data_IF_973641028788
#
_entry.id   IF_973641028788
#
_cell.length_a   1.000
_cell.length_b   1.000
_cell.length_c   1.000
_cell.angle_alpha   90.00
_cell.angle_beta   90.00
_cell.angle_gamma   90.00
#
_symmetry.space_group_name_H-M   'P 1'
#
loop_
_entity.id
_entity.type
_entity.pdbx_description
1 polymer ?
#
# COMPACT_ATOMS: atom_id res chain seq x y z
N UNK A 1 -13.54 -19.98 38.57
CA UNK A 1 -14.38 -19.97 37.39
C UNK A 1 -13.35 -19.40 35.96
N UNK A 2 -12.33 -19.26 36.55
CA UNK A 2 -11.38 -18.28 35.55
C UNK A 2 -10.12 -18.65 34.95
N UNK A 3 -10.07 -20.15 34.90
CA UNK A 3 -9.12 -21.01 34.62
C UNK A 3 -8.53 -21.85 33.82
N UNK A 4 -10.47 -22.17 32.85
CA UNK A 4 -10.40 -23.51 31.93
C UNK A 4 -10.54 -21.79 30.42
N UNK A 5 -10.22 -21.31 30.71
CA UNK A 5 -10.45 -20.62 29.31
C UNK A 5 -9.02 -20.42 28.25
N UNK A 6 -7.66 -20.46 29.45
CA UNK A 6 -6.40 -20.46 29.35
C UNK A 6 -5.98 -21.34 28.53
N UNK A 7 -6.73 -22.60 29.00
CA UNK A 7 -6.04 -23.81 28.25
C UNK A 7 -5.96 -24.07 26.88
N UNK A 8 -7.21 -23.18 26.37
CA UNK A 8 -8.14 -24.06 24.65
C UNK A 8 -7.06 -23.12 24.08
N UNK A 9 -6.48 -21.92 23.91
CA UNK A 9 -5.25 -21.15 23.15
C UNK A 9 -4.12 -22.14 23.60
N UNK A 10 -3.89 -22.40 24.00
CA UNK A 10 -2.85 -23.73 24.22
C UNK A 10 -2.78 -25.05 23.14
N UNK A 11 -3.73 -25.26 22.63
CA UNK A 11 -3.86 -26.42 21.78
C UNK A 11 -3.82 -26.25 20.38
N UNK A 12 -2.93 -27.09 19.93
CA UNK A 12 -2.41 -27.08 17.88
C UNK A 12 -1.62 -25.55 18.05
N UNK A 13 -0.38 -25.60 17.82
CA UNK A 13 0.27 -25.18 17.15
C UNK A 13 1.40 -26.27 16.28
N UNK A 14 0.61 -27.62 16.29
CA UNK A 14 1.18 -28.82 15.59
C UNK A 14 0.36 -29.47 14.82
N UNK A 15 -1.48 -29.06 14.34
CA UNK A 15 -1.82 -29.37 14.10
C UNK A 15 -1.98 -29.53 12.11
N UNK A 16 -1.33 -29.04 11.79
CA UNK A 16 -0.86 -28.49 10.51
C UNK A 16 0.68 -28.46 9.29
N UNK A 17 0.57 -30.00 9.89
CA UNK A 17 1.76 -30.72 8.88
C UNK A 17 1.87 -32.21 8.87
N UNK A 18 1.02 -32.76 8.53
CA UNK A 18 1.16 -34.36 7.91
C UNK A 18 1.81 -34.13 7.07
N UNK A 19 2.79 -33.40 6.87
CA UNK A 19 3.07 -33.32 4.82
C UNK A 19 4.81 -33.32 5.34
N UNK A 20 5.52 -32.63 6.38
CA UNK A 20 6.57 -32.18 7.04
C UNK A 20 7.08 -30.99 6.43
N UNK A 21 6.11 -30.27 5.43
CA UNK A 21 6.30 -28.51 5.68
C UNK A 21 6.55 -27.68 6.36
N UNK A 22 7.94 -26.50 6.12
CA UNK A 22 7.96 -25.74 7.13
C UNK A 22 7.34 -24.92 7.28
N UNK A 23 6.83 -24.21 8.18
CA UNK A 23 5.70 -23.41 8.69
C UNK A 23 6.19 -21.62 7.87
N UNK A 24 5.10 -21.49 7.25
CA UNK A 24 5.18 -20.24 6.27
C UNK A 24 5.99 -18.63 7.02
N UNK A 25 6.60 -18.12 6.33
CA UNK A 25 7.26 -17.12 6.98
C UNK A 25 6.42 -15.83 7.08
N UNK A 26 5.32 -15.81 7.08
CA UNK A 26 4.66 -15.01 7.05
C UNK A 26 3.20 -14.93 8.06
N UNK A 27 3.34 -14.04 9.00
CA UNK A 27 2.61 -14.01 10.11
C UNK A 27 0.83 -14.61 9.81
N UNK A 28 -0.27 -15.50 10.45
CA UNK A 28 -1.11 -15.41 10.93
C UNK A 28 -2.02 -13.90 10.53
N UNK A 29 -3.00 -13.81 9.45
CA UNK A 29 -4.25 -13.09 9.76
C UNK A 29 -4.94 -12.13 11.30
N UNK A 30 -4.29 -11.32 11.50
CA UNK A 30 -4.75 -10.95 13.30
C UNK A 30 -6.31 -11.02 13.19
N UNK A 31 -7.14 -11.61 12.43
CA UNK A 31 -8.75 -11.30 12.23
C UNK A 31 -8.71 -12.47 11.44
N UNK A 32 -10.43 -13.35 11.85
CA UNK A 32 -10.85 -14.28 11.64
C UNK A 32 -11.14 -13.63 9.78
N UNK A 33 -10.91 -12.79 8.98
CA UNK A 33 -11.56 -12.97 7.65
C UNK A 33 -10.55 -12.74 6.85
N UNK A 34 -9.51 -12.93 7.66
CA UNK A 34 -8.22 -13.01 6.40
C UNK A 34 -7.61 -11.79 6.19
N UNK A 35 -8.13 -10.48 6.60
CA UNK A 35 -7.74 -9.09 5.52
C UNK A 35 -6.47 -8.59 5.82
N UNK A 36 -5.95 -9.30 6.92
CA UNK A 36 -4.21 -8.87 7.18
C UNK A 36 -3.37 -9.89 6.38
N UNK A 37 -3.99 -10.59 5.09
CA UNK A 37 -3.08 -11.69 4.29
C UNK A 37 -2.57 -10.93 3.12
N UNK A 38 -1.48 -10.65 3.15
CA UNK A 38 -0.64 -10.01 1.93
C UNK A 38 -1.28 -10.54 0.47
N UNK A 39 -1.68 -9.65 -0.27
CA UNK A 39 -2.35 -9.83 -1.58
C UNK A 39 -1.08 -10.41 -2.81
N UNK A 40 -0.48 -8.99 -2.96
CA UNK A 40 1.03 -9.07 -3.81
C UNK A 40 0.97 -9.31 -5.06
N UNK A 41 0.14 -9.39 -5.52
CA UNK A 41 -0.26 -9.52 -7.14
C UNK A 41 -0.36 -8.01 -7.71
N UNK A 42 0.26 -8.41 -8.82
CA UNK A 42 0.43 -7.05 -9.65
C UNK A 42 0.16 -7.90 -11.17
N UNK A 43 -0.72 -6.82 -12.02
CA UNK A 43 -1.26 -6.78 -13.06
C UNK A 43 -2.32 -6.35 -13.62
N UNK A 44 -2.71 -7.18 -15.10
CA UNK A 44 -3.85 -6.18 -15.76
C UNK A 44 -5.45 -7.51 -15.86
N UNK A 45 -6.50 -6.73 -15.73
CA UNK A 45 -7.20 -7.70 -16.25
C UNK A 45 -8.57 -6.92 -17.27
N UNK A 46 -8.59 -7.71 -18.44
CA UNK A 46 -9.34 -6.45 -19.25
C UNK A 46 -10.59 -7.09 -19.41
N UNK A 47 -11.79 -6.40 -19.20
CA UNK A 47 -12.98 -6.92 -19.47
C UNK A 47 -13.32 -7.00 -18.39
N UNK A 48 -13.94 -6.76 -16.93
CA UNK A 48 -13.86 -7.65 -15.69
C UNK A 48 -15.14 -7.77 -16.03
N UNK A 49 -16.02 -8.99 -15.37
CA UNK A 49 -17.20 -9.52 -15.29
C UNK A 49 -17.54 -8.88 -14.58
N UNK A 50 -18.85 -8.46 -14.97
CA UNK A 50 -19.67 -7.35 -14.03
C UNK A 50 -21.05 -8.12 -14.00
N UNK A 51 -21.87 -8.15 -12.71
CA UNK A 51 -23.00 -8.10 -11.95
C UNK A 51 -24.21 -6.89 -12.53
N UNK A 52 -24.80 -6.81 -13.84
CA UNK A 52 -25.53 -6.01 -13.86
C UNK A 52 -25.14 -4.95 -15.05
N UNK A 53 -25.03 -3.63 -15.16
CA UNK A 53 -24.83 -2.91 -16.27
C UNK A 53 -24.26 -1.59 -16.08
N UNK A 54 -22.98 -1.16 -16.42
CA UNK A 54 -22.02 -0.31 -16.08
C UNK A 54 -22.39 0.39 -16.83
N UNK A 55 -22.99 2.18 -16.58
CA UNK A 55 -23.13 3.38 -17.34
C UNK A 55 -22.38 3.39 -18.34
N UNK A 56 -23.20 3.89 -19.52
CA UNK A 56 -22.05 4.12 -20.91
C UNK A 56 -21.69 5.81 -20.40
N UNK A 57 -21.92 6.50 -19.85
CA UNK A 57 -21.79 7.53 -19.32
C UNK A 57 -20.26 8.02 -18.34
N UNK A 58 -20.17 6.87 -17.69
CA UNK A 58 -19.06 6.77 -16.57
C UNK A 58 -17.76 6.60 -17.67
N UNK A 59 -17.15 7.73 -17.67
CA UNK A 59 -15.52 7.33 -18.34
C UNK A 59 -14.76 8.05 -17.75
N UNK A 60 -13.71 7.49 -17.11
CA UNK A 60 -12.77 7.57 -16.47
C UNK A 60 -12.00 6.51 -15.58
N UNK A 61 -10.83 6.97 -14.48
CA UNK A 61 -10.73 5.71 -13.41
C UNK A 61 -10.68 6.36 -11.87
N UNK A 62 -11.22 5.22 -11.74
CA UNK A 62 -10.98 4.92 -10.11
C UNK A 62 -9.91 4.64 -9.56
N UNK A 63 -9.08 5.22 -8.61
CA UNK A 63 -8.32 4.92 -7.91
C UNK A 63 -7.90 4.65 -6.54
N UNK A 64 -7.59 3.61 -6.06
CA UNK A 64 -7.01 3.59 -4.63
C UNK A 64 -5.92 2.93 -4.07
N UNK A 65 -5.64 3.33 -2.79
CA UNK A 65 -3.97 2.21 -2.76
C UNK A 65 -4.52 1.69 -1.46
N UNK A 66 -3.53 0.72 -1.69
CA UNK A 66 -3.89 -0.93 -0.14
C UNK A 66 -2.46 -0.66 0.38
N UNK A 67 -2.53 -1.38 2.04
CA UNK A 67 -1.27 -1.32 2.43
C UNK A 67 -1.11 -2.85 1.63
N UNK A 68 -0.20 -3.49 1.55
CA UNK A 68 0.20 -4.58 1.22
C UNK A 68 1.69 -5.01 0.98
N UNK A 69 2.23 -5.75 2.57
CA UNK A 69 4.07 -5.38 2.57
C UNK A 69 4.51 -6.99 1.90
N UNK A 70 5.20 -6.29 0.46
CA UNK A 70 5.84 -7.08 -0.25
C UNK A 70 6.52 -8.16 0.66
N UNK A 71 7.33 -8.23 1.52
CA UNK A 71 8.39 -9.34 2.24
C UNK A 71 7.45 -9.52 3.80
N UNK A 72 7.64 -10.49 4.22
CA UNK A 72 7.50 -10.53 6.07
C UNK A 72 8.05 -9.01 6.82
N UNK A 73 6.97 -8.60 7.47
CA UNK A 73 7.07 -7.17 7.95
C UNK A 73 8.05 -7.67 9.07
N UNK A 74 8.23 -6.77 9.81
CA UNK A 74 9.10 -7.22 10.93
C UNK A 74 7.78 -7.35 12.38
N UNK A 75 8.69 -8.17 13.27
CA UNK A 75 7.48 -8.52 13.56
C UNK A 75 6.83 -7.60 15.10
N UNK A 76 5.64 -7.40 15.33
CA UNK A 76 4.88 -6.64 15.98
C UNK A 76 4.54 -4.88 15.13
N UNK A 77 4.91 -5.20 14.00
CA UNK A 77 4.23 -4.00 12.82
C UNK A 77 3.04 -3.57 12.45
N UNK A 78 2.64 -2.44 12.85
CA UNK A 78 1.57 -2.70 12.61
C UNK A 78 0.07 -2.49 11.33
N UNK A 79 -0.77 -3.03 10.93
CA UNK A 79 -1.38 -3.38 9.71
C UNK A 79 -1.16 -1.88 8.94
N UNK A 80 -0.94 -0.72 9.44
CA UNK A 80 -1.04 0.40 8.40
C UNK A 80 0.43 0.80 8.08
N UNK A 81 1.07 -0.15 8.32
CA UNK A 81 2.73 0.15 8.24
C UNK A 81 2.87 -1.35 7.09
N UNK A 82 2.94 -0.96 5.71
CA UNK A 82 3.24 -2.13 4.51
C UNK A 82 3.35 -1.29 3.22
N UNK A 83 3.89 -1.75 2.01
CA UNK A 83 3.86 -1.00 0.71
C UNK A 83 2.66 -0.70 0.22
N UNK A 84 2.78 0.81 -0.87
CA UNK A 84 1.72 0.86 -1.43
C UNK A 84 1.55 0.53 -2.33
N UNK A 85 0.19 -0.14 -2.46
CA UNK A 85 0.27 -0.97 -3.87
C UNK A 85 -1.59 -0.37 -4.20
N UNK A 86 -0.95 0.16 -6.02
CA UNK A 86 -2.21 0.65 -6.39
C UNK A 86 -3.30 0.09 -6.95
N UNK A 87 -4.57 0.07 -6.86
CA UNK A 87 -5.38 -0.85 -7.75
C UNK A 87 -5.96 0.58 -8.88
N UNK A 88 -6.38 0.37 -9.80
CA UNK A 88 -6.91 1.17 -10.70
C UNK A 88 -7.88 0.92 -11.48
N UNK A 89 -8.80 1.04 -11.49
CA UNK A 89 -10.28 0.41 -12.25
C UNK A 89 -10.75 1.32 -13.23
N UNK A 90 -10.81 1.34 -14.12
CA UNK A 90 -10.93 2.01 -15.88
C UNK A 90 -12.03 1.83 -16.29
N UNK A 91 -12.51 2.81 -16.37
CA UNK A 91 -14.28 2.45 -16.72
C UNK A 91 -14.10 3.26 -17.89
N UNK A 92 -15.13 2.79 -19.05
CA UNK A 92 -14.64 3.11 -20.34
C UNK A 92 -16.07 2.46 -21.36
N UNK A 93 -17.03 2.96 -21.95
CA UNK A 93 -17.95 2.42 -23.10
C UNK A 93 -19.25 0.82 -22.21
N UNK A 94 -19.63 1.20 -20.85
CA UNK A 94 -19.92 0.33 -20.20
C UNK A 94 -19.05 -1.10 -19.89
N UNK A 95 -17.83 -0.91 -19.78
CA UNK A 95 -16.56 -1.69 -19.35
C UNK A 95 -15.95 -1.35 -18.02
N UNK A 96 -15.14 -2.17 -17.50
CA UNK A 96 -14.29 -1.75 -16.18
C UNK A 96 -13.29 -3.00 -16.68
N UNK A 97 -11.61 -2.30 -16.73
CA UNK A 97 -10.68 -2.53 -16.85
C UNK A 97 -9.63 -2.94 -15.26
N UNK A 98 -9.01 -3.45 -14.54
CA UNK A 98 -8.62 -3.59 -13.61
C UNK A 98 -7.03 -3.68 -13.67
N UNK A 99 -6.23 -2.53 -13.24
CA UNK A 99 -4.48 -2.53 -12.95
C UNK A 99 -4.16 -2.27 -11.92
N UNK A 100 -3.55 -3.41 -10.96
CA UNK A 100 -2.99 -3.27 -10.11
C UNK A 100 -1.53 -3.37 -9.85
N UNK A 101 -0.69 -2.29 -9.19
CA UNK A 101 1.28 -2.53 -9.65
C UNK A 101 1.47 -2.25 -7.83
N UNK A 102 2.89 -1.90 -7.37
CA UNK A 102 3.31 -1.04 -6.37
C UNK A 102 3.68 0.37 -6.98
N UNK A 103 3.98 0.85 -5.91
CA UNK A 103 4.48 2.11 -5.38
C UNK A 103 6.06 1.67 -5.71
N UNK A 104 7.33 2.10 -6.34
CA UNK A 104 8.37 1.71 -6.23
C UNK A 104 8.94 2.43 -5.46
N UNK A 105 8.82 2.57 -4.29
CA UNK A 105 9.37 3.73 -3.40
C UNK A 105 11.23 3.12 -2.84
N UNK A 106 11.26 3.98 -2.51
CA UNK A 106 13.19 3.58 -2.24
C UNK A 106 13.22 2.35 -1.20
N UNK A 107 12.42 2.44 -0.32
CA UNK A 107 11.74 1.41 1.07
C UNK A 107 11.73 0.24 0.12
N UNK A 108 10.45 0.04 -0.87
CA UNK A 108 10.11 -0.98 -1.61
C UNK A 108 11.24 -1.46 -2.40
N UNK A 109 11.77 -0.80 -3.00
CA UNK A 109 13.00 -1.49 -3.87
C UNK A 109 14.15 -1.54 -3.10
N UNK A 110 14.49 -0.95 -1.85
CA UNK A 110 15.73 -1.93 -1.25
C UNK A 110 15.18 -3.21 -0.11
N UNK A 111 14.02 -3.22 -0.07
CA UNK A 111 13.37 -5.01 0.50
C UNK A 111 13.09 -5.57 -0.18
N UNK A 112 12.32 -5.24 -1.78
CA UNK A 112 12.62 -6.13 -2.48
C UNK A 112 14.34 -6.64 -3.40
N UNK A 113 14.94 -5.83 -3.40
CA UNK A 113 16.29 -6.34 -3.60
C UNK A 113 16.83 -7.28 -2.63
N UNK A 114 16.53 -7.13 -1.29
CA UNK A 114 16.71 -7.50 -0.46
C UNK A 114 16.17 -9.19 0.12
N UNK A 115 15.02 -9.13 -0.41
CA UNK A 115 14.21 -10.38 -0.14
C UNK A 115 13.96 -10.41 1.49
N UNK A 116 13.87 -9.07 2.10
CA UNK A 116 14.16 -9.30 3.76
C UNK A 116 13.58 -7.91 4.02
N UNK A 117 12.84 -7.95 5.02
CA UNK A 117 12.57 -6.36 5.63
C UNK A 117 13.76 -5.60 6.22
N UNK A 118 14.17 -4.53 6.05
CA UNK A 118 15.44 -3.51 6.69
C UNK A 118 14.43 -2.29 7.35
N UNK A 119 13.14 -2.28 6.35
CA UNK A 119 12.64 -0.84 8.13
C UNK A 119 11.99 -1.57 8.65
N UNK A 120 11.80 -1.16 10.15
CA UNK A 120 11.75 -1.57 11.39
C UNK A 120 9.94 -1.63 11.58
N UNK A 121 9.76 -1.06 12.66
CA UNK A 121 8.34 -0.72 13.27
C UNK A 121 7.87 0.96 13.18
N UNK A 122 6.62 0.81 12.63
CA UNK A 122 6.01 2.09 12.04
C UNK A 122 7.00 3.27 13.08
N UNK A 123 7.09 4.67 12.02
CA UNK A 123 7.60 5.53 12.59
C UNK A 123 8.70 5.55 13.58
N UNK A 124 9.11 4.25 13.66
CA UNK A 124 10.64 4.44 14.65
C UNK A 124 11.72 4.02 13.77
N UNK A 125 12.94 4.62 12.99
CA UNK A 125 13.82 4.66 12.50
C UNK A 125 15.14 4.22 13.46
N UNK A 126 15.09 4.26 14.52
CA UNK A 126 15.73 3.49 15.71
C UNK A 126 16.21 2.18 15.66
N UNK A 127 14.83 1.56 14.94
CA UNK A 127 14.59 -0.29 14.58
C UNK A 127 14.58 -0.57 12.98
N UNK A 128 15.84 0.28 12.30
CA UNK A 128 15.86 0.43 10.81
C UNK A 128 16.97 -0.40 11.11
N UNK A 129 17.77 -1.24 9.85
CA UNK A 129 18.52 -1.93 9.67
C UNK A 129 19.29 -0.62 9.25
N UNK A 130 21.20 -0.37 9.78
CA UNK A 130 21.68 0.58 9.76
C UNK A 130 21.99 0.92 8.34
N UNK A 131 22.34 0.00 7.30
CA UNK A 131 22.21 0.21 6.09
C UNK A 131 21.14 1.26 5.00
N UNK A 132 20.19 0.90 5.67
CA UNK A 132 18.63 1.62 5.20
C UNK A 132 18.34 3.05 5.60
N UNK A 133 19.84 3.77 6.74
CA UNK A 133 19.41 5.01 7.89
C UNK A 133 19.32 6.34 6.88
N UNK A 134 19.52 6.15 5.59
CA UNK A 134 19.80 7.22 4.63
C UNK A 134 19.05 7.35 3.70
N UNK A 135 17.73 6.16 3.56
CA UNK A 135 16.82 6.19 2.88
C UNK A 135 15.62 6.90 3.24
N UNK A 136 14.54 6.82 2.17
CA UNK A 136 13.36 7.75 2.28
C UNK A 136 12.25 6.08 2.79
N UNK A 137 11.99 6.31 3.98
CA UNK A 137 11.33 5.48 4.73
C UNK A 137 9.72 5.88 4.19
N UNK A 138 9.40 5.81 3.20
CA UNK A 138 7.73 6.04 2.52
C UNK A 138 6.89 5.12 2.27
N UNK A 139 6.26 4.51 2.23
CA UNK A 139 5.22 3.42 1.49
C UNK A 139 4.77 3.72 0.59
N UNK A 140 4.49 5.48 0.70
CA UNK A 140 3.08 5.87 -0.24
C UNK A 140 1.85 5.15 -0.35
N UNK A 141 1.53 4.53 0.50
CA UNK A 141 0.32 4.03 1.14
C UNK A 141 -1.03 4.23 1.32
N UNK A 142 -1.07 5.78 1.67
CA UNK A 142 -2.05 6.32 2.24
C UNK A 142 -3.46 7.10 1.48
N UNK A 143 -2.89 7.35 0.70
CA UNK A 143 -3.83 7.82 -0.64
C UNK A 143 -3.31 8.67 -2.04
N UNK A 144 -4.17 8.67 -2.85
CA UNK A 144 -3.53 8.80 -4.03
C UNK A 144 -4.51 9.79 -4.76
N UNK A 145 -3.75 10.92 -5.70
CA UNK A 145 -4.70 12.36 -5.94
C UNK A 145 -4.07 12.85 -7.15
N UNK A 146 -5.03 13.32 -8.39
CA UNK A 146 -4.45 14.44 -9.43
C UNK A 146 -4.39 15.95 -8.97
N UNK A 147 -3.19 16.29 -8.39
CA UNK A 147 -2.90 17.77 -7.85
C UNK A 147 -1.69 18.25 -8.91
N UNK A 148 -1.77 19.53 -9.29
CA UNK A 148 -0.85 20.53 -9.57
C UNK A 148 0.11 19.53 -11.03
N UNK A 149 -1.10 19.00 -11.85
CA UNK A 149 -0.80 17.98 -13.15
C UNK A 149 0.22 17.11 -12.85
N UNK A 150 -0.17 16.68 -11.92
CA UNK A 150 1.13 15.35 -11.38
C UNK A 150 0.13 14.59 -10.84
N UNK A 151 0.45 13.07 -10.56
CA UNK A 151 -0.36 12.33 -9.92
C UNK A 151 0.22 11.72 -8.58
N UNK A 152 -0.06 11.72 -7.73
CA UNK A 152 0.66 11.66 -6.58
C UNK A 152 0.29 11.09 -5.55
N UNK A 153 1.37 9.82 -5.06
CA UNK A 153 0.94 8.87 -4.14
C UNK A 153 1.49 9.06 -2.87
N UNK A 154 0.87 9.37 -1.67
CA UNK A 154 1.00 10.12 -0.55
C UNK A 154 1.24 9.55 0.51
N UNK A 155 1.96 9.53 1.80
CA UNK A 155 2.17 9.02 2.59
C UNK A 155 2.62 10.15 3.93
N UNK A 156 2.24 10.32 4.98
CA UNK A 156 2.06 11.63 5.74
C UNK A 156 3.99 11.60 6.17
N UNK A 157 4.76 11.05 6.26
CA UNK A 157 6.12 10.36 6.70
C UNK A 157 7.11 11.20 5.76
N UNK A 158 6.54 11.34 4.71
CA UNK A 158 7.71 11.60 3.40
C UNK A 158 6.97 12.91 2.22
N UNK A 159 7.75 13.11 1.44
CA UNK A 159 7.11 13.91 0.38
C UNK A 159 6.33 13.24 -0.79
N UNK A 160 5.41 13.28 -1.47
CA UNK A 160 4.46 12.74 -2.61
C UNK A 160 5.63 11.76 -3.38
N UNK A 161 5.52 11.01 -3.93
CA UNK A 161 5.89 10.05 -5.06
C UNK A 161 4.66 10.85 -6.34
N UNK A 162 5.28 10.53 -7.41
CA UNK A 162 5.27 10.92 -8.58
C UNK A 162 4.60 9.56 -9.29
N UNK A 163 3.28 8.99 -9.87
CA UNK A 163 3.21 7.89 -10.22
C UNK A 163 2.82 8.32 -11.91
N UNK A 164 2.67 7.71 -13.05
CA UNK A 164 2.13 7.55 -13.90
C UNK A 164 0.55 6.96 -14.00
N UNK A 165 -0.21 8.15 -14.17
CA UNK A 165 -1.90 7.60 -14.20
C UNK A 165 -2.08 5.93 -14.95
N UNK A 166 -1.73 5.80 -15.86
CA UNK A 166 -1.78 5.52 -17.18
C UNK A 166 -1.17 3.44 -17.39
N UNK A 167 0.01 3.94 -16.47
CA UNK A 167 1.05 2.43 -16.20
C UNK A 167 1.13 2.07 -15.18
N UNK A 168 0.67 3.09 -14.15
CA UNK A 168 1.27 3.02 -12.67
C UNK A 168 2.26 2.60 -12.61
N UNK A 169 3.66 3.22 -13.53
CA UNK A 169 5.07 3.53 -13.03
C UNK A 169 5.22 4.26 -12.08
N UNK A 170 5.92 4.02 -11.40
CA UNK A 170 6.71 5.27 -10.05
C UNK A 170 7.42 6.19 -10.96
N UNK A 171 7.47 7.27 -11.18
CA UNK A 171 8.11 8.51 -11.62
C UNK A 171 9.55 9.26 -10.91
N UNK A 172 8.74 8.90 -9.76
CA UNK A 172 10.00 9.51 -8.60
C UNK A 172 9.64 10.09 -7.69
N UNK A 173 10.73 10.25 -6.58
CA UNK A 173 10.22 11.30 -5.28
C UNK A 173 10.18 12.38 -5.47
N UNK A 174 9.59 13.41 -4.09
CA UNK A 174 9.87 14.82 -4.42
C UNK A 174 9.79 15.18 -6.02
N UNK A 175 8.46 15.48 -6.52
CA UNK A 175 7.96 15.48 -7.80
C UNK A 175 8.29 17.01 -8.05
N UNK A 176 8.53 18.23 -6.68
CA UNK A 176 8.80 19.49 -6.73
C UNK A 176 9.92 20.13 -6.90
N UNK A 177 11.07 19.18 -6.86
CA UNK A 177 12.24 19.43 -6.91
C UNK A 177 12.61 20.19 -5.84
N UNK A 178 12.28 20.36 -4.46
CA UNK A 178 12.91 21.23 -3.21
C UNK A 178 12.01 22.65 -3.03
N UNK A 179 11.38 22.79 -4.48
CA UNK A 179 10.27 23.64 -3.95
C UNK A 179 9.73 23.44 -2.60
N UNK A 180 8.85 22.62 -1.92
CA UNK A 180 8.74 22.28 -0.88
C UNK A 180 9.61 22.16 0.11
N UNK A 181 9.81 23.08 1.18
CA UNK A 181 10.76 23.15 2.30
C UNK A 181 10.62 22.18 3.40
N UNK A 182 9.37 21.97 3.53
CA UNK A 182 8.87 20.62 4.02
C UNK A 182 9.35 19.26 4.30
N UNK A 183 9.82 18.15 5.16
CA UNK A 183 10.61 17.45 5.28
C UNK A 183 9.10 16.26 4.85
N UNK A 184 7.97 16.04 4.85
CA UNK A 184 6.31 15.71 5.16
C UNK A 184 5.43 16.50 4.14
N UNK A 185 4.58 15.80 3.76
CA UNK A 185 3.08 16.07 3.04
C UNK A 185 2.44 15.50 3.32
N UNK A 186 1.01 16.22 3.33
CA UNK A 186 -0.12 15.35 4.14
C UNK A 186 -0.75 14.61 2.83
N UNK A 187 -1.34 13.49 3.65
CA UNK A 187 -2.13 12.28 2.34
C UNK A 187 -3.71 12.92 2.15
N UNK A 188 -4.18 14.11 2.86
CA UNK A 188 -5.55 14.90 3.09
C UNK A 188 -5.35 15.75 2.65
N UNK A 189 -4.99 15.59 1.24
CA UNK A 189 -4.74 17.02 0.03
C UNK A 189 -6.60 17.41 0.01
N UNK A 190 -7.06 18.78 -0.42
CA UNK A 190 -8.12 19.30 -0.23
C UNK A 190 -8.24 20.08 -1.82
N UNK A 191 -8.75 19.74 -2.94
CA UNK A 191 -9.32 20.24 -4.27
C UNK A 191 -9.96 21.43 -3.40
N UNK A 192 -9.71 22.97 -3.44
CA UNK A 192 -11.06 23.72 -3.53
C UNK A 192 -11.23 24.16 -4.85
N UNK A 193 -12.63 24.28 -5.12
CA UNK A 193 -13.24 24.88 -6.04
C UNK A 193 -13.50 26.41 -6.56
N UNK A 194 -13.18 26.85 -6.90
CA UNK A 194 -12.58 28.00 -7.94
C UNK A 194 -14.37 29.09 -7.12
N UNK A 195 -15.49 28.24 -6.70
CA UNK A 195 -16.45 29.09 -6.93
C UNK A 195 -16.52 29.57 -5.32
N UNK A 196 -15.84 28.96 -4.54
CA UNK A 196 -15.43 29.32 -2.92
C UNK A 196 -14.44 30.41 -2.24
N UNK A 197 -13.99 31.29 -3.35
CA UNK A 197 -12.80 32.44 -2.76
C UNK A 197 -13.55 33.39 -2.58
N UNK A 198 -14.14 34.01 -1.29
CA UNK A 198 -14.24 35.03 -1.58
C UNK A 198 -13.58 36.45 -2.24
N UNK A 199 -13.92 37.62 -2.74
CA UNK A 199 -13.34 38.73 -3.56
C UNK A 199 -12.04 39.08 -2.41
#
# INVERSE_FOLDING_TARGET
MATATNEILKGNKDLHNSWGLKPQKWESAKDLAGSGIPCRIEGEVKDMMVFGEIPPEINGTFYRVMTDPFVPPHVGTTPIDGDGHISAFRFHNGQVDLKMRYIETERYLLERKANKSLFGLYRNPYTHHPCVRAAVDSTANTNIISWAGKFLALKEVGLPYEVDPDTLETLGYDPFAGQILSKTFTAHLKVVSRAHRCP
#
